data_IF_278415880496
#
_entry.id   IF_278415880496
#
_cell.length_a   1.000
_cell.length_b   1.000
_cell.length_c   1.000
_cell.angle_alpha   90.00
_cell.angle_beta   90.00
_cell.angle_gamma   90.00
#
_symmetry.space_group_name_H-M   'P 1'
#
loop_
_entity.id
_entity.type
_entity.pdbx_description
1 polymer ?
#
# COMPACT_ATOMS: atom_id res chain seq x y z
N UNK A 1 -23.62 16.60 33.80
CA UNK A 1 -24.17 14.58 33.89
C UNK A 1 -24.15 14.02 33.06
N UNK A 2 -23.63 12.96 32.90
CA UNK A 2 -23.75 12.14 31.80
C UNK A 2 -22.63 12.15 30.73
N UNK A 3 -21.66 11.28 30.99
CA UNK A 3 -21.31 9.78 30.74
C UNK A 3 -20.22 9.14 29.37
N UNK A 4 -19.41 8.81 29.99
CA UNK A 4 -19.08 7.85 28.57
C UNK A 4 -17.77 8.37 27.69
N UNK A 5 -16.37 8.24 27.97
CA UNK A 5 -15.27 8.50 27.36
C UNK A 5 -14.98 6.96 26.77
N UNK A 6 -15.27 6.03 25.99
CA UNK A 6 -15.24 4.75 25.45
C UNK A 6 -14.12 4.98 24.80
N UNK A 7 -13.15 5.04 25.22
CA UNK A 7 -12.05 4.73 24.88
C UNK A 7 -12.04 3.20 24.14
N UNK A 8 -12.71 3.23 23.08
CA UNK A 8 -12.80 1.71 22.31
C UNK A 8 -11.19 1.41 22.00
N UNK A 9 -10.68 0.43 22.96
CA UNK A 9 -9.02 -0.14 22.72
C UNK A 9 -9.48 -1.21 21.71
N UNK A 10 -9.06 -1.81 21.41
CA UNK A 10 -8.81 -3.37 20.50
C UNK A 10 -8.82 -4.35 21.31
N UNK A 11 -9.89 -5.28 21.31
CA UNK A 11 -10.39 -6.27 22.28
C UNK A 11 -8.92 -7.27 21.86
N UNK A 12 -7.92 -7.72 22.99
CA UNK A 12 -6.88 -8.53 23.33
C UNK A 12 -7.55 -9.70 22.98
N UNK A 13 -8.59 -10.38 23.12
CA UNK A 13 -8.84 -11.57 22.53
C UNK A 13 -8.75 -11.06 20.93
N UNK A 14 -9.20 -10.54 19.92
CA UNK A 14 -9.07 -10.75 18.48
C UNK A 14 -7.75 -10.42 17.95
N UNK A 15 -6.68 -9.41 18.89
CA UNK A 15 -5.69 -9.75 18.58
C UNK A 15 -5.02 -11.28 18.76
N UNK A 16 -5.05 -11.83 20.14
CA UNK A 16 -4.82 -13.16 19.80
C UNK A 16 -5.21 -14.19 19.18
N UNK A 17 -6.62 -14.20 18.62
CA UNK A 17 -7.15 -15.07 17.63
C UNK A 17 -6.31 -14.80 15.94
N UNK A 18 -5.99 -12.92 16.31
CA UNK A 18 -5.41 -12.88 14.59
C UNK A 18 -3.78 -13.35 14.75
N UNK A 19 -3.18 -13.45 16.01
CA UNK A 19 -1.68 -14.14 15.76
C UNK A 19 -1.86 -15.79 15.59
N UNK A 20 -3.05 -16.43 16.43
CA UNK A 20 -3.03 -17.77 16.05
C UNK A 20 -3.11 -17.98 14.44
N UNK A 21 -4.67 -17.40 13.67
CA UNK A 21 -4.16 -17.19 12.57
C UNK A 21 -3.17 -16.72 11.58
N UNK A 22 -2.71 -15.89 11.71
CA UNK A 22 -1.43 -16.30 10.98
C UNK A 22 -0.22 -17.13 11.62
N UNK A 23 -0.04 -17.75 12.88
CA UNK A 23 0.57 -18.68 12.80
C UNK A 23 -0.05 -19.97 12.21
N UNK A 24 -1.37 -20.45 11.75
CA UNK A 24 -1.59 -21.26 11.28
C UNK A 24 -1.58 -20.89 9.53
N UNK A 25 -1.64 -19.96 9.28
CA UNK A 25 -1.04 -19.90 7.80
C UNK A 25 0.57 -20.04 7.66
N UNK A 26 1.23 -19.86 8.66
CA UNK A 26 2.66 -20.00 8.21
C UNK A 26 3.10 -21.86 8.41
N UNK A 27 2.20 -22.74 9.10
CA UNK A 27 2.18 -23.67 9.67
C UNK A 27 1.63 -24.43 8.72
N UNK A 28 0.72 -24.28 7.79
CA UNK A 28 0.04 -25.03 6.82
C UNK A 28 0.88 -24.45 5.49
N UNK A 29 2.04 -23.76 5.17
CA UNK A 29 2.58 -23.64 4.18
C UNK A 29 1.81 -22.96 3.33
N UNK A 30 1.02 -22.33 3.20
CA UNK A 30 0.66 -21.44 2.40
C UNK A 30 1.01 -19.82 2.38
N UNK A 31 1.58 -19.34 3.64
CA UNK A 31 2.52 -18.60 3.45
C UNK A 31 3.85 -18.80 3.81
N UNK A 32 4.64 -19.36 2.99
CA UNK A 32 6.50 -19.41 3.22
C UNK A 32 6.93 -18.86 4.11
N UNK A 33 6.90 -17.52 4.32
CA UNK A 33 7.23 -16.43 5.86
C UNK A 33 6.37 -14.82 5.09
N UNK A 34 6.09 -14.49 6.21
CA UNK A 34 5.36 -13.16 6.40
C UNK A 34 5.75 -12.37 7.80
N UNK A 35 5.13 -11.51 6.96
CA UNK A 35 5.39 -9.94 8.57
C UNK A 35 3.54 -9.43 8.09
N UNK A 36 3.69 -8.96 9.50
CA UNK A 36 2.19 -7.80 9.87
C UNK A 36 2.01 -7.29 11.10
N UNK A 37 1.86 -5.77 10.47
CA UNK A 37 2.19 -5.09 11.05
C UNK A 37 0.41 -4.25 11.65
N UNK A 38 0.12 -4.21 12.58
CA UNK A 38 -1.26 -3.19 12.96
C UNK A 38 -1.32 -1.90 13.62
N UNK A 39 -1.86 -1.17 12.65
CA UNK A 39 -2.01 0.17 13.30
C UNK A 39 -3.62 0.56 14.03
N UNK A 40 -3.54 0.96 15.26
CA UNK A 40 -5.16 1.63 15.35
C UNK A 40 -4.71 2.99 15.94
N UNK A 41 -5.51 3.67 15.65
CA UNK A 41 -5.08 5.56 15.81
C UNK A 41 -3.82 5.78 15.53
N UNK A 42 -2.81 5.11 14.89
CA UNK A 42 -1.58 5.70 14.84
C UNK A 42 -0.68 5.38 15.81
N UNK A 43 -1.41 4.10 16.72
CA UNK A 43 -0.58 3.28 17.65
C UNK A 43 -0.10 1.63 17.00
N UNK A 44 1.25 1.35 17.30
CA UNK A 44 1.43 -0.08 16.74
C UNK A 44 0.41 -1.03 17.81
N UNK A 45 -0.15 -2.11 17.31
CA UNK A 45 -0.90 -2.51 18.53
C UNK A 45 -0.61 -4.13 18.16
N UNK A 46 0.23 -4.72 16.70
CA UNK A 46 0.16 -5.83 16.75
C UNK A 46 1.93 -5.95 15.93
N UNK A 47 2.48 -6.42 16.33
CA UNK A 47 3.95 -6.83 15.22
C UNK A 47 4.45 -8.10 15.02
N UNK A 48 4.45 -8.50 14.60
CA UNK A 48 4.08 -10.48 14.28
C UNK A 48 4.73 -10.29 12.98
N UNK A 49 6.11 -11.15 12.64
CA UNK A 49 6.48 -12.00 11.63
C UNK A 49 6.76 -13.48 11.80
N UNK A 50 7.09 -14.23 10.93
CA UNK A 50 7.57 -15.82 10.83
C UNK A 50 7.43 -16.66 9.46
N UNK A 51 8.24 -18.04 9.65
CA UNK A 51 8.24 -18.64 8.43
C UNK A 51 9.66 -17.96 8.16
N UNK A 52 10.31 -18.52 6.80
CA UNK A 52 11.42 -18.55 5.97
C UNK A 52 11.30 -17.22 5.11
N UNK A 53 12.37 -16.25 4.71
CA UNK A 53 12.20 -15.07 4.41
C UNK A 53 12.89 -15.80 2.32
N UNK A 54 13.82 -16.72 2.85
CA UNK A 54 14.45 -17.41 1.75
C UNK A 54 14.84 -18.75 1.55
N UNK A 55 13.69 -19.62 1.11
CA UNK A 55 13.85 -21.18 0.94
C UNK A 55 15.20 -22.05 0.72
N UNK A 56 15.89 -21.58 -0.42
CA UNK A 56 16.73 -22.10 -0.08
C UNK A 56 18.22 -22.30 0.48
N UNK A 57 18.15 -20.77 1.50
CA UNK A 57 18.52 -21.03 2.88
C UNK A 57 18.44 -21.48 4.22
N UNK A 58 16.89 -21.65 4.23
CA UNK A 58 16.07 -22.00 5.30
C UNK A 58 16.54 -20.11 6.29
N UNK A 59 16.43 -19.09 5.62
CA UNK A 59 16.66 -18.28 6.48
C UNK A 59 15.47 -17.86 6.94
N UNK A 60 15.12 -17.85 8.27
CA UNK A 60 14.01 -16.96 8.95
C UNK A 60 13.44 -15.85 8.48
N UNK A 61 12.52 -15.50 8.44
CA UNK A 61 11.83 -14.03 8.74
C UNK A 61 12.28 -13.19 10.12
N UNK A 62 12.51 -12.07 9.86
CA UNK A 62 12.86 -11.24 11.39
C UNK A 62 12.06 -9.68 11.02
N UNK A 63 12.67 -8.79 11.97
CA UNK A 63 11.90 -7.79 11.58
C UNK A 63 12.49 -6.92 11.11
N UNK A 64 13.48 -7.23 10.07
CA UNK A 64 14.35 -6.37 9.29
C UNK A 64 14.41 -6.85 7.54
N UNK A 65 13.54 -8.26 7.76
CA UNK A 65 13.20 -8.62 6.84
C UNK A 65 12.05 -7.65 5.56
N UNK A 66 12.94 -7.68 4.70
CA UNK A 66 12.13 -6.48 3.43
C UNK A 66 11.19 -7.52 2.44
N UNK A 67 9.86 -7.05 2.03
CA UNK A 67 9.22 -8.19 1.08
C UNK A 67 9.49 -7.52 -0.06
N UNK A 68 9.04 -7.60 -1.33
CA UNK A 68 8.60 -7.03 -2.53
C UNK A 68 6.93 -6.64 -2.48
N UNK A 69 7.11 -5.95 -2.07
CA UNK A 69 5.20 -5.30 -2.14
C UNK A 69 4.56 -5.21 -3.03
N UNK A 70 4.89 -4.96 -4.45
CA UNK A 70 4.45 -5.26 -6.14
C UNK A 70 3.48 -4.08 -6.22
N UNK A 71 2.56 -3.79 -6.58
CA UNK A 71 1.67 -2.80 -6.39
C UNK A 71 0.93 -2.04 -5.01
N UNK A 72 1.59 -2.23 -3.66
CA UNK A 72 1.06 -1.88 -3.13
C UNK A 72 2.22 0.06 -3.05
N UNK A 73 2.97 -0.26 -3.66
CA UNK A 73 4.17 0.93 -4.36
C UNK A 73 3.44 2.22 -4.57
N UNK A 74 2.18 1.28 -5.71
CA UNK A 74 1.28 2.51 -6.07
C UNK A 74 0.13 3.64 -4.72
N UNK A 75 0.40 3.08 -3.78
CA UNK A 75 -0.24 3.89 -3.17
C UNK A 75 0.42 5.10 -1.84
N UNK A 76 1.75 4.54 -2.08
CA UNK A 76 2.80 5.38 -1.48
C UNK A 76 3.01 6.36 -2.71
N UNK A 77 3.08 5.97 -3.64
CA UNK A 77 3.14 6.97 -5.06
C UNK A 77 2.17 8.04 -5.27
N UNK A 78 0.67 7.57 -5.03
CA UNK A 78 -0.06 8.38 -5.00
C UNK A 78 -0.16 9.47 -3.96
N UNK A 79 0.59 8.83 -2.65
CA UNK A 79 0.63 10.15 -1.48
C UNK A 79 1.23 11.17 -1.60
N UNK A 80 2.48 10.83 -2.38
CA UNK A 80 3.42 11.81 -3.04
C UNK A 80 3.24 12.93 -3.99
N UNK A 81 2.02 12.73 -4.68
CA UNK A 81 1.59 13.16 -5.28
C UNK A 81 0.45 13.94 -4.65
N UNK A 82 -0.44 13.55 -3.56
CA UNK A 82 -0.99 14.05 -2.52
C UNK A 82 -0.28 15.68 -1.80
N UNK A 83 0.87 14.87 -1.78
CA UNK A 83 2.05 15.74 -0.87
C UNK A 83 2.47 16.75 -1.29
N UNK A 84 2.34 16.78 -2.81
CA UNK A 84 2.51 18.05 -4.12
C UNK A 84 1.31 18.89 -4.53
N UNK A 85 0.53 18.05 -3.91
CA UNK A 85 -0.88 18.99 -3.87
C UNK A 85 -1.15 19.88 -2.99
N UNK A 86 -0.96 19.21 -1.92
CA UNK A 86 -1.36 20.14 -0.70
C UNK A 86 -0.38 21.02 -0.67
N UNK A 87 0.91 21.03 -1.07
CA UNK A 87 2.00 22.43 -1.47
C UNK A 87 1.63 23.23 -2.12
N UNK A 88 0.78 23.06 -3.12
CA UNK A 88 0.07 24.01 -4.20
C UNK A 88 1.05 23.83 -5.44
N UNK A 89 1.97 22.78 -5.44
CA UNK A 89 3.18 22.61 -6.26
C UNK A 89 2.14 21.93 -7.66
N UNK A 90 1.41 20.90 -7.57
CA UNK A 90 0.44 20.29 -8.52
C UNK A 90 -0.71 20.71 -8.72
N UNK A 91 -1.77 21.00 -8.98
CA UNK A 91 -3.43 20.52 -9.21
C UNK A 91 -4.09 19.92 -10.01
N UNK A 92 -4.39 18.57 -9.09
CA UNK A 92 -5.03 17.44 -9.76
C UNK A 92 -5.89 17.00 -11.05
N UNK A 93 -7.06 18.54 -10.95
CA UNK A 93 -6.99 19.05 -12.17
C UNK A 93 -6.84 19.22 -13.02
N UNK A 94 -6.16 19.59 -13.11
CA UNK A 94 -5.01 20.58 -14.64
C UNK A 94 -4.59 19.46 -15.44
N UNK A 95 -4.40 19.61 -16.76
CA UNK A 95 -4.06 18.32 -17.57
C UNK A 95 -2.62 18.68 -17.48
N UNK A 96 -2.34 16.88 -17.33
CA UNK A 96 -1.11 16.69 -17.69
C UNK A 96 -0.01 17.44 -18.84
N UNK A 97 -0.64 17.89 -19.96
CA UNK A 97 0.39 18.69 -20.85
C UNK A 97 0.63 19.52 -20.28
N UNK A 98 0.39 20.27 -19.44
CA UNK A 98 0.36 21.55 -18.99
C UNK A 98 2.07 21.49 -17.99
N UNK A 99 2.60 19.85 -17.60
CA UNK A 99 3.57 19.56 -17.16
C UNK A 99 4.85 19.09 -17.93
N UNK A 100 3.98 17.94 -18.84
CA UNK A 100 4.61 17.05 -19.71
C UNK A 100 4.19 17.56 -21.12
N UNK A 101 4.49 18.18 -21.72
CA UNK A 101 3.75 19.02 -23.27
C UNK A 101 3.81 17.81 -24.16
N UNK A 102 4.78 16.72 -24.37
CA UNK A 102 4.64 15.53 -25.07
C UNK A 102 3.85 14.52 -24.77
N UNK A 103 3.34 14.32 -23.59
CA UNK A 103 2.19 13.87 -22.81
C UNK A 103 1.15 13.98 -23.97
N UNK A 104 0.61 14.89 -24.28
CA UNK A 104 -0.52 15.58 -24.70
C UNK A 104 -0.54 14.99 -26.52
N UNK A 105 -0.18 14.63 -27.18
CA UNK A 105 0.37 13.84 -28.06
C UNK A 105 -1.40 12.73 -27.93
N UNK A 106 -1.90 12.54 -29.35
CA UNK A 106 -2.56 11.20 -29.55
C UNK A 106 -3.65 11.14 -28.93
N UNK A 107 -4.23 12.37 -28.56
CA UNK A 107 -6.05 11.92 -28.26
C UNK A 107 -6.02 12.63 -26.82
N UNK A 108 -4.37 12.66 -25.87
CA UNK A 108 -4.39 12.92 -24.41
C UNK A 108 -4.30 14.08 -23.72
N UNK A 109 -4.49 15.07 -24.34
CA UNK A 109 -4.69 16.62 -23.84
C UNK A 109 -5.49 17.20 -23.08
N UNK A 110 -6.75 16.08 -22.92
CA UNK A 110 -7.64 16.02 -21.98
C UNK A 110 -7.50 15.38 -20.53
N UNK A 111 -6.14 14.54 -20.22
CA UNK A 111 -6.16 13.28 -19.47
C UNK A 111 -5.63 14.50 -18.22
N UNK A 112 -5.95 14.34 -16.42
CA UNK A 112 -5.07 15.01 -15.86
C UNK A 112 -4.81 14.04 -14.91
N UNK A 113 -4.42 14.43 -14.15
CA UNK A 113 -3.79 13.90 -12.61
C UNK A 113 -4.77 12.46 -12.08
N UNK A 114 -6.38 13.16 -11.96
CA UNK A 114 -7.07 12.33 -11.15
C UNK A 114 -7.72 11.21 -11.96
N UNK A 115 -7.54 11.47 -13.32
CA UNK A 115 -7.49 9.96 -13.98
C UNK A 115 -6.36 9.09 -14.06
N UNK A 116 -5.18 9.37 -13.64
CA UNK A 116 -3.58 8.65 -13.71
C UNK A 116 -4.44 8.16 -12.29
N UNK A 117 -4.38 8.43 -11.19
CA UNK A 117 -4.22 8.13 -9.57
C UNK A 117 -5.82 6.88 -9.48
N UNK A 118 -6.84 7.17 -10.61
CA UNK A 118 -8.49 6.61 -10.60
C UNK A 118 -8.32 5.60 -11.93
N UNK A 119 -7.05 5.13 -12.55
CA UNK A 119 -7.12 4.43 -13.81
C UNK A 119 -7.87 4.73 -14.83
N UNK A 120 -8.56 5.75 -14.87
CA UNK A 120 -9.89 6.37 -15.91
C UNK A 120 -8.76 6.66 -17.28
N UNK A 121 -8.24 7.09 -17.24
CA UNK A 121 -6.96 7.97 -18.22
C UNK A 121 -7.13 6.85 -19.94
N UNK A 122 -7.32 5.73 -19.69
CA UNK A 122 -7.48 4.63 -20.89
C UNK A 122 -6.51 4.11 -21.34
N UNK A 123 -5.73 3.85 -20.97
CA UNK A 123 -3.97 3.56 -20.98
C UNK A 123 -4.67 1.36 -20.40
N UNK A 124 -4.70 0.73 -21.29
CA UNK A 124 -5.19 -0.82 -20.84
C UNK A 124 -4.11 -1.68 -20.52
N UNK A 125 -3.15 -1.48 -21.26
CA UNK A 125 -1.61 -2.27 -21.27
C UNK A 125 -0.84 -1.11 -21.52
N UNK A 126 0.41 -1.92 -20.81
CA UNK A 126 2.19 -1.16 -21.14
C UNK A 126 2.03 -1.31 -22.91
N UNK A 127 3.09 -0.48 -23.30
CA UNK A 127 3.33 -0.16 -24.99
C UNK A 127 4.17 -1.32 -24.79
N UNK A 128 4.19 -2.27 -26.36
CA UNK A 128 5.13 -3.36 -26.47
C UNK A 128 6.38 -2.68 -27.02
N UNK A 129 7.01 -1.65 -26.98
CA UNK A 129 8.21 -1.33 -26.70
C UNK A 129 8.82 -1.28 -25.67
N UNK A 130 8.03 -1.38 -24.60
CA UNK A 130 8.49 -1.42 -22.95
C UNK A 130 8.48 -2.96 -22.54
N UNK A 131 8.41 -4.22 -23.14
CA UNK A 131 8.21 -5.25 -22.68
C UNK A 131 9.64 -5.84 -23.01
#
# INVERSE_FOLDING_TARGET
MSQGNTTSTLSPEKLSELKTLFQEQLDSGFHPGASMAVYHRGKLVLDIYGGIADISTATPVNSDTMFVTFSCTKAISAFAWHILWERGQLELGHFLQEYWPEFGANGKEKINFRHILTHTAGFPQTPHSLN
#
